data_IF_316368210906
#
_entry.id   IF_316368210906
#
_cell.length_a   1.000
_cell.length_b   1.000
_cell.length_c   1.000
_cell.angle_alpha   90.00
_cell.angle_beta   90.00
_cell.angle_gamma   90.00
#
_symmetry.space_group_name_H-M   'P 1'
#
loop_
_entity.id
_entity.type
_entity.pdbx_description
1 polymer ?
#
# COMPACT_ATOMS: atom_id res chain seq x y z
N UNK A 1 16.01 -1.45 9.17
CA UNK A 1 16.11 0.27 8.76
C UNK A 1 15.08 0.33 7.53
N UNK A 2 14.21 1.48 7.90
CA UNK A 2 12.86 1.34 6.48
C UNK A 2 13.90 2.45 5.92
N UNK A 3 14.55 2.13 4.79
CA UNK A 3 14.95 3.05 3.78
C UNK A 3 14.39 3.90 2.87
N UNK A 4 12.92 3.13 2.50
CA UNK A 4 11.74 2.96 1.37
C UNK A 4 10.94 3.86 2.20
N UNK A 5 10.69 4.54 3.38
CA UNK A 5 10.00 4.83 3.92
C UNK A 5 8.56 4.58 4.13
N UNK A 6 8.26 3.38 4.35
CA UNK A 6 7.17 2.86 3.78
C UNK A 6 6.71 2.88 5.20
N UNK A 7 7.07 2.80 6.51
CA UNK A 7 6.97 2.01 8.22
C UNK A 7 5.58 3.61 8.39
N UNK A 8 5.70 5.09 7.99
CA UNK A 8 4.89 6.07 8.30
C UNK A 8 3.35 5.59 7.67
N UNK A 9 3.51 5.30 6.06
CA UNK A 9 2.36 4.87 5.68
C UNK A 9 1.34 3.89 6.28
N UNK A 10 2.16 2.60 6.34
CA UNK A 10 1.73 1.65 7.87
C UNK A 10 1.38 2.07 8.84
N UNK A 11 2.51 3.09 9.76
CA UNK A 11 1.46 3.43 10.90
C UNK A 11 0.39 3.71 10.79
N UNK A 12 0.13 5.04 9.80
CA UNK A 12 -0.97 5.85 9.77
C UNK A 12 -2.31 4.84 9.37
N UNK A 13 -1.98 3.81 8.70
CA UNK A 13 -3.18 2.25 8.67
C UNK A 13 -3.55 1.44 9.86
N UNK A 14 -2.54 2.12 10.91
CA UNK A 14 -2.87 1.23 11.85
C UNK A 14 -2.26 -0.16 12.14
N UNK A 15 -1.58 -0.15 11.11
CA UNK A 15 -0.60 -1.77 10.77
C UNK A 15 0.47 -1.62 12.23
N UNK A 16 1.17 -2.54 13.03
CA UNK A 16 2.17 -2.47 13.58
C UNK A 16 2.29 -3.46 14.22
N UNK A 17 3.18 -3.96 15.62
CA UNK A 17 3.27 -5.09 16.32
C UNK A 17 1.65 -5.62 16.73
N UNK A 18 2.04 -7.13 16.34
CA UNK A 18 0.69 -7.87 16.47
C UNK A 18 -0.08 -8.21 15.01
N UNK A 19 -0.14 -7.52 14.53
CA UNK A 19 -0.66 -7.96 13.26
C UNK A 19 0.50 -8.74 12.12
N UNK A 20 -0.31 -9.56 11.35
CA UNK A 20 0.16 -10.35 10.38
C UNK A 20 -0.21 -9.92 8.75
N UNK A 21 0.70 -9.08 8.28
CA UNK A 21 0.53 -8.50 6.72
C UNK A 21 0.54 -9.29 5.85
N UNK A 22 -0.09 -9.57 4.97
CA UNK A 22 -0.62 -10.20 3.29
C UNK A 22 0.03 -9.25 2.95
N UNK A 23 1.88 -9.73 1.88
CA UNK A 23 2.09 -9.03 1.28
C UNK A 23 1.86 -9.17 -0.34
N UNK A 24 0.78 -8.66 -1.00
CA UNK A 24 1.19 -9.50 -2.17
C UNK A 24 1.35 -8.38 -3.57
N UNK A 25 2.52 -7.48 -3.27
CA UNK A 25 3.31 -6.77 -4.06
C UNK A 25 4.55 -8.21 -4.74
N UNK A 26 5.05 -8.02 -5.78
CA UNK A 26 6.12 -8.98 -6.62
C UNK A 26 6.78 -8.72 -5.30
N UNK A 27 8.08 -9.99 -5.85
CA UNK A 27 9.00 -10.08 -5.09
C UNK A 27 10.19 -10.62 -6.40
N UNK A 28 9.48 -10.61 -7.36
CA UNK A 28 10.10 -11.54 -8.44
C UNK A 28 10.15 -10.07 -9.55
N UNK A 29 11.48 -10.01 -9.95
CA UNK A 29 11.97 -8.91 -10.59
C UNK A 29 11.88 -7.75 -10.53
N UNK A 30 11.31 -6.68 -9.29
CA UNK A 30 11.18 -5.61 -8.71
C UNK A 30 11.22 -5.76 -7.15
N UNK A 31 11.41 -4.59 -7.10
CA UNK A 31 11.81 -4.30 -5.38
C UNK A 31 10.60 -4.14 -4.68
N UNK A 32 9.48 -3.99 -5.19
CA UNK A 32 7.98 -3.61 -4.41
C UNK A 32 7.78 -4.54 -3.24
N UNK A 33 8.04 -5.85 -3.26
CA UNK A 33 7.76 -7.11 -2.68
C UNK A 33 8.14 -6.32 -0.88
N UNK A 34 9.99 -6.25 -1.75
CA UNK A 34 10.76 -6.20 -0.31
C UNK A 34 10.71 -5.16 0.01
N UNK A 35 10.61 -3.51 -0.71
CA UNK A 35 10.44 -2.43 -0.37
C UNK A 35 9.14 -2.56 1.24
N UNK A 36 7.88 -3.57 0.41
CA UNK A 36 6.92 -3.49 1.39
C UNK A 36 7.34 -3.83 2.67
N UNK A 37 7.76 -5.07 2.50
CA UNK A 37 8.63 -6.22 3.61
C UNK A 37 9.23 -5.49 4.86
N UNK A 38 10.29 -4.65 4.12
CA UNK A 38 11.06 -3.61 5.25
C UNK A 38 10.30 -2.68 6.16
N UNK A 39 9.13 -1.70 5.77
CA UNK A 39 8.55 -1.25 6.29
C UNK A 39 7.49 -2.26 7.45
N UNK A 40 7.15 -2.93 6.78
CA UNK A 40 6.12 -3.97 7.74
C UNK A 40 7.01 -4.30 8.49
N UNK A 41 8.02 -5.09 8.71
CA UNK A 41 9.18 -5.27 9.84
C UNK A 41 9.76 -4.25 10.50
N UNK A 42 9.59 -2.86 10.04
CA UNK A 42 10.29 -1.63 10.37
C UNK A 42 9.33 -1.19 11.99
N UNK A 43 7.81 -1.52 11.61
CA UNK A 43 6.87 -1.31 12.37
C UNK A 43 6.49 -2.29 13.20
N UNK A 44 7.24 -3.57 13.12
CA UNK A 44 7.40 -4.53 14.39
C UNK A 44 6.03 -5.62 13.87
N UNK A 45 5.57 -5.64 12.74
CA UNK A 45 4.60 -6.69 12.32
C UNK A 45 5.28 -8.07 11.85
N UNK A 46 4.49 -8.89 11.50
CA UNK A 46 4.69 -9.98 10.80
C UNK A 46 4.30 -9.90 9.36
N UNK A 47 5.55 -10.50 8.94
CA UNK A 47 5.18 -10.55 7.10
C UNK A 47 4.70 -11.70 6.64
N UNK A 48 3.77 -11.74 5.90
CA UNK A 48 3.55 -12.76 5.04
C UNK A 48 3.83 -12.61 3.26
N UNK A 49 5.03 -13.51 2.81
CA UNK A 49 5.59 -12.68 1.81
C UNK A 49 4.84 -13.73 0.80
N UNK A 50 3.11 -13.28 0.68
CA UNK A 50 2.10 -13.56 -0.65
C UNK A 50 2.58 -14.39 -1.86
N UNK A 51 3.13 -12.55 -1.91
CA UNK A 51 3.20 -11.76 -3.71
C UNK A 51 2.65 -12.30 -4.39
N UNK A 52 2.78 -12.18 -5.84
CA UNK A 52 1.33 -12.17 -6.83
C UNK A 52 1.20 -13.08 -6.94
N UNK A 53 -0.86 -13.63 -7.72
CA UNK A 53 -1.23 -14.07 -8.50
C UNK A 53 -2.14 -15.36 -7.07
N UNK A 54 -2.06 -16.64 -7.54
CA UNK A 54 -2.49 -17.88 -6.57
C UNK A 54 -3.52 -17.30 -5.81
N UNK A 55 -4.45 -16.86 -6.17
CA UNK A 55 -5.58 -16.71 -5.49
C UNK A 55 -5.96 -17.24 -4.39
N UNK A 56 -6.32 -18.24 -5.16
CA UNK A 56 -7.35 -19.41 -4.45
C UNK A 56 -6.41 -19.60 -2.60
N UNK A 57 -4.85 -19.94 -3.04
CA UNK A 57 -3.88 -20.38 -2.03
C UNK A 57 -3.61 -19.34 -1.30
N UNK A 58 -3.76 -18.16 -1.48
CA UNK A 58 -3.86 -17.06 -1.12
C UNK A 58 -4.67 -16.67 0.00
N UNK A 59 -6.00 -16.90 -0.57
CA UNK A 59 -7.00 -16.67 0.38
C UNK A 59 -6.91 -17.96 1.46
N UNK A 60 -6.88 -19.12 1.13
CA UNK A 60 -6.95 -20.18 2.37
C UNK A 60 -5.69 -20.15 3.13
N UNK A 61 -4.15 -19.66 2.95
CA UNK A 61 -2.98 -19.16 3.63
C UNK A 61 -3.77 -18.52 4.57
N UNK A 62 -4.72 -17.08 3.74
CA UNK A 62 -4.83 -15.67 4.57
C UNK A 62 -5.93 -16.08 5.67
N UNK A 63 -6.72 -17.26 5.98
CA UNK A 63 -8.08 -17.46 6.66
C UNK A 63 -6.86 -18.65 8.21
N UNK A 64 -6.02 -19.18 7.16
CA UNK A 64 -5.53 -20.14 8.19
C UNK A 64 -4.06 -19.28 9.31
N UNK A 65 -3.71 -18.74 8.26
CA UNK A 65 -2.45 -17.51 9.09
C UNK A 65 -3.15 -17.01 9.89
N UNK A 66 -4.26 -16.57 9.96
CA UNK A 66 -5.37 -15.40 10.58
C UNK A 66 -5.01 -14.12 9.86
N UNK A 67 -4.64 -13.72 9.12
CA UNK A 67 -4.47 -11.95 8.37
C UNK A 67 -4.76 -11.31 9.33
N UNK A 68 -4.36 -10.21 9.58
CA UNK A 68 -5.29 -8.96 10.10
C UNK A 68 -4.92 -7.63 8.90
N UNK A 69 -3.75 -7.77 8.25
CA UNK A 69 -3.47 -6.88 7.60
C UNK A 69 -3.05 -6.70 6.14
N UNK A 70 -3.73 -6.35 5.09
CA UNK A 70 -2.92 -6.29 3.39
C UNK A 70 -2.03 -4.92 2.67
N UNK A 71 -1.01 -5.53 2.11
CA UNK A 71 -0.42 -4.64 1.58
C UNK A 71 -0.05 -5.26 0.09
N UNK A 72 -0.45 -4.31 -0.88
CA UNK A 72 -0.84 -4.83 -2.42
C UNK A 72 -1.78 -3.61 -3.14
N UNK A 73 -2.13 -4.39 -4.62
CA UNK A 73 -2.21 -3.87 -5.46
C UNK A 73 -4.42 -3.30 -4.64
N UNK A 74 -4.92 -2.05 -5.34
CA UNK A 74 -6.18 -2.04 -4.71
C UNK A 74 -7.15 -3.31 -5.20
N UNK A 75 -6.99 -3.72 -6.43
CA UNK A 75 -8.39 -4.58 -6.84
C UNK A 75 -7.97 -6.06 -6.76
N UNK A 76 -6.40 -6.61 -6.40
CA UNK A 76 -6.39 -7.73 -6.06
C UNK A 76 -6.79 -8.34 -4.45
N UNK A 77 -6.92 -7.26 -3.57
CA UNK A 77 -7.37 -7.61 -1.92
C UNK A 77 -8.78 -7.70 -2.21
N UNK A 78 -9.42 -7.38 -3.32
CA UNK A 78 -10.88 -7.61 -3.72
C UNK A 78 -11.30 -9.11 -3.98
N UNK A 79 -10.73 -9.23 -4.95
CA UNK A 79 -10.29 -10.44 -5.55
C UNK A 79 -10.08 -11.79 -4.54
N UNK A 80 -9.23 -11.40 -3.72
CA UNK A 80 -9.00 -12.51 -2.69
C UNK A 80 -10.22 -12.77 -1.53
N UNK A 81 -10.59 -11.26 -0.98
CA UNK A 81 -12.03 -11.31 -0.67
C UNK A 81 -12.90 -12.06 -0.84
N UNK A 82 -13.31 -11.76 -2.31
CA UNK A 82 -14.38 -12.79 -3.27
C UNK A 82 -13.79 -14.12 -3.56
N UNK A 83 -12.83 -14.45 -3.95
CA UNK A 83 -12.28 -16.16 -3.48
C UNK A 83 -12.65 -16.58 -2.07
N UNK A 84 -12.19 -15.98 -0.71
CA UNK A 84 -12.37 -16.15 0.48
C UNK A 84 -14.04 -16.57 0.20
N UNK A 85 -15.29 -15.88 -0.08
CA UNK A 85 -16.26 -15.82 0.31
C UNK A 85 -17.00 -17.09 -0.65
N UNK A 86 -16.43 -17.21 -1.72
CA UNK A 86 -16.62 -18.17 -2.40
C UNK A 86 -16.52 -19.42 -1.97
N UNK A 87 -15.24 -19.82 -1.44
CA UNK A 87 -15.04 -20.77 -0.75
C UNK A 87 -15.54 -21.07 0.94
N UNK A 88 -16.13 -20.08 1.25
CA UNK A 88 -16.88 -19.86 2.74
C UNK A 88 -15.14 -19.77 3.68
N UNK A 89 -14.50 -19.51 3.59
CA UNK A 89 -13.56 -19.16 4.31
C UNK A 89 -13.64 -18.12 5.05
N UNK A 90 -13.24 -17.76 6.52
CA UNK A 90 -13.05 -16.54 7.38
C UNK A 90 -12.06 -15.90 6.80
N UNK A 91 -12.43 -14.61 6.62
CA UNK A 91 -11.09 -13.83 6.32
C UNK A 91 -11.52 -12.24 7.13
N UNK A 92 -12.40 -12.42 8.12
CA UNK A 92 -12.68 -11.29 8.98
C UNK A 92 -11.76 -10.88 9.85
N UNK A 93 -10.78 -11.43 9.73
CA UNK A 93 -9.34 -10.24 10.84
C UNK A 93 -9.11 -9.58 9.81
N UNK A 94 -9.09 -9.67 8.47
CA UNK A 94 -8.23 -8.41 8.04
C UNK A 94 -9.45 -7.22 8.09
N UNK A 95 -8.69 -5.98 8.73
CA UNK A 95 -9.46 -4.98 9.36
C UNK A 95 -8.27 -3.52 8.87
N UNK A 96 -7.41 -3.83 7.85
CA UNK A 96 -6.30 -2.80 7.41
C UNK A 96 -5.72 -3.11 6.68
N UNK A 97 -5.71 -2.19 5.26
CA UNK A 97 -5.12 -1.84 4.10
C UNK A 97 -4.50 -1.40 3.48
N UNK A 98 -3.35 -1.15 3.37
CA UNK A 98 -2.41 -0.24 2.75
C UNK A 98 -2.20 -0.29 1.13
N UNK A 99 -2.83 0.37 0.31
CA UNK A 99 -2.70 0.29 -1.27
C UNK A 99 -2.08 0.84 -2.01
N UNK A 100 -1.15 0.41 -2.85
CA UNK A 100 -0.22 1.33 -3.62
C UNK A 100 -0.59 0.69 -5.19
N UNK A 101 0.29 1.14 -6.13
CA UNK A 101 0.62 0.63 -7.73
C UNK A 101 -0.45 0.58 -8.55
N UNK A 102 -1.83 1.12 -7.84
CA UNK A 102 -2.90 1.24 -8.96
C UNK A 102 -3.66 2.09 -8.19
N UNK A 103 -4.55 2.68 -8.83
CA UNK A 103 -6.18 3.94 -8.35
C UNK A 103 -7.01 3.04 -7.16
N UNK A 104 -7.62 3.40 -5.86
CA UNK A 104 -8.25 3.09 -5.44
C UNK A 104 -9.34 3.88 -5.73
N UNK A 105 -10.50 2.99 -6.36
CA UNK A 105 -11.87 3.42 -6.65
C UNK A 105 -12.52 3.62 -5.68
N UNK A 106 -13.45 4.91 -5.34
CA UNK A 106 -14.48 5.08 -4.39
C UNK A 106 -14.80 3.90 -4.10
N UNK A 107 -15.77 3.31 -5.23
CA UNK A 107 -16.46 2.05 -5.08
C UNK A 107 -15.83 1.16 -4.20
N UNK A 108 -14.72 0.85 -5.22
CA UNK A 108 -13.85 -0.28 -4.23
C UNK A 108 -13.40 0.08 -2.60
N UNK A 109 -13.16 1.23 -2.55
CA UNK A 109 -13.31 2.00 -0.91
C UNK A 109 -14.35 1.27 -0.38
N UNK A 110 -15.48 1.92 -0.63
CA UNK A 110 -17.16 1.57 -0.31
C UNK A 110 -16.89 0.36 0.19
N UNK A 111 -16.62 -0.99 -0.48
CA UNK A 111 -16.74 -2.25 -0.48
C UNK A 111 -15.62 -2.59 0.69
N UNK A 112 -14.87 -2.13 1.15
CA UNK A 112 -13.54 -2.64 1.58
C UNK A 112 -14.35 -1.92 3.55
N UNK A 113 -14.95 -0.84 3.34
CA UNK A 113 -15.65 -0.01 4.57
C UNK A 113 -17.00 -1.13 4.79
N UNK A 114 -17.61 -1.48 4.02
CA UNK A 114 -18.49 -2.24 4.28
C UNK A 114 -17.87 -3.55 4.97
N UNK A 115 -16.67 -3.97 4.73
CA UNK A 115 -16.55 -5.01 4.98
C UNK A 115 -15.72 -4.73 6.72
N UNK A 116 -15.53 -3.63 6.82
CA UNK A 116 -15.03 -3.26 8.01
C UNK A 116 -13.36 -2.89 8.20
N UNK A 117 -12.82 -2.86 6.87
CA UNK A 117 -11.59 -2.78 6.51
C UNK A 117 -11.19 -1.23 6.41
N UNK A 118 -10.27 -0.47 6.85
CA UNK A 118 -9.67 0.66 6.85
C UNK A 118 -8.42 0.19 5.36
N UNK A 119 -8.73 1.02 4.30
CA UNK A 119 -8.36 0.86 3.56
C UNK A 119 -7.75 2.45 3.21
N UNK A 120 -5.91 2.46 3.34
CA UNK A 120 -5.58 4.04 2.76
C UNK A 120 -4.70 3.48 1.91
N UNK A 121 -4.61 4.54 1.04
CA UNK A 121 -3.39 4.37 -0.31
C UNK A 121 -2.08 4.93 -0.33
N UNK A 122 -1.24 5.05 -0.63
CA UNK A 122 -0.14 5.33 -0.92
C UNK A 122 0.16 5.28 -2.27
N UNK A 123 1.33 6.38 -2.86
CA UNK A 123 2.14 6.66 -3.69
C UNK A 123 3.74 6.63 -3.63
N UNK A 124 4.01 5.90 -4.30
CA UNK A 124 5.54 5.89 -4.32
C UNK A 124 6.18 5.08 -6.38
N UNK A 125 7.27 4.97 -6.15
CA UNK A 125 8.15 4.44 -7.14
C UNK A 125 9.65 3.10 -6.85
N UNK A 126 9.90 2.41 -7.43
CA UNK A 126 10.46 1.24 -7.12
C UNK A 126 12.07 2.28 -7.30
N UNK A 127 12.08 2.96 -7.23
CA UNK A 127 13.54 4.13 -7.56
C UNK A 127 13.57 5.16 -6.38
N UNK A 128 11.94 5.64 -5.72
CA UNK A 128 11.98 6.26 -4.88
C UNK A 128 12.00 6.15 -3.31
N UNK A 129 11.31 4.90 -3.56
CA UNK A 129 9.99 4.25 -2.51
C UNK A 129 8.83 4.95 -2.18
N UNK A 130 8.63 5.26 -0.98
CA UNK A 130 6.91 5.97 -0.62
C UNK A 130 7.62 7.41 -1.10
N UNK A 131 6.18 8.10 -1.42
CA UNK A 131 6.83 9.75 -1.92
C UNK A 131 5.24 9.83 -1.36
N UNK A 132 4.23 9.71 -1.01
CA UNK A 132 3.37 10.30 -0.36
C UNK A 132 1.76 9.06 0.27
N UNK A 133 1.48 9.17 1.03
CA UNK A 133 -0.03 8.59 1.74
C UNK A 133 -0.93 9.14 2.36
N UNK A 134 -1.90 8.36 2.20
CA UNK A 134 -2.83 8.89 3.12
C UNK A 134 -2.83 8.55 4.59
N UNK A 135 -3.61 9.75 5.61
CA UNK A 135 -3.54 9.68 6.68
C UNK A 135 -4.86 9.14 7.54
N UNK A 136 -5.51 9.60 6.71
CA UNK A 136 -7.23 9.75 7.04
C UNK A 136 -7.84 9.28 5.52
N UNK A 137 -8.87 8.31 5.02
CA UNK A 137 -9.33 7.99 4.33
C UNK A 137 -10.35 9.19 3.60
N UNK A 138 -10.02 9.41 2.30
CA UNK A 138 -10.38 10.17 1.75
C UNK A 138 -9.87 11.63 1.74
N UNK A 139 -8.79 12.11 2.58
CA UNK A 139 -8.50 12.99 2.50
C UNK A 139 -6.88 12.75 1.50
N UNK A 140 -6.91 14.22 1.01
CA UNK A 140 -5.55 14.16 0.24
C UNK A 140 -4.01 14.03 1.21
N UNK A 141 -3.22 13.20 0.21
CA UNK A 141 -1.98 12.47 0.81
C UNK A 141 -1.11 13.58 1.44
N UNK A 142 -0.39 13.12 2.23
CA UNK A 142 0.79 13.51 3.20
C UNK A 142 1.64 13.57 2.24
N UNK A 143 2.82 14.56 1.36
CA UNK A 143 4.17 14.17 1.33
C UNK A 143 4.94 13.20 2.39
N UNK A 144 5.92 12.41 2.00
CA UNK A 144 6.72 12.01 2.93
C UNK A 144 7.80 13.15 3.03
N UNK A 145 7.89 13.50 4.30
CA UNK A 145 9.20 14.20 4.93
C UNK A 145 10.91 14.11 4.13
N UNK A 146 10.88 12.96 3.66
CA UNK A 146 11.97 12.62 2.90
C UNK A 146 12.29 12.94 1.59
N UNK A 147 11.08 13.45 0.99
CA UNK A 147 11.49 13.77 -0.43
C UNK A 147 10.88 15.32 -0.56
N UNK A 148 11.05 15.87 -1.71
CA UNK A 148 10.72 17.14 -2.24
C UNK A 148 9.80 16.56 -3.30
N UNK A 149 8.46 17.42 -3.71
CA UNK A 149 7.63 17.30 -4.43
C UNK A 149 7.65 18.65 -5.60
N UNK A 150 7.61 18.64 -6.59
CA UNK A 150 7.62 19.72 -7.68
C UNK A 150 6.27 19.23 -8.59
N UNK A 151 5.82 20.79 -8.85
CA UNK A 151 4.94 19.98 -10.25
C UNK A 151 5.64 20.97 -11.84
N UNK A 152 5.95 20.38 -12.60
CA UNK A 152 6.99 21.10 -13.89
C UNK A 152 6.18 20.96 -15.01
N UNK A 153 6.76 21.90 -15.59
CA UNK A 153 6.68 22.24 -17.41
C UNK A 153 7.24 20.75 -17.72
N UNK A 154 6.78 19.38 -18.23
CA UNK A 154 7.99 19.02 -19.21
C UNK A 154 8.83 18.99 -19.63
N UNK A 155 10.16 18.10 -19.13
CA UNK A 155 11.18 18.71 -19.91
C UNK A 155 12.24 19.73 -19.51
N UNK A 156 11.19 21.06 -18.62
CA UNK A 156 11.97 22.24 -18.44
C UNK A 156 12.74 21.94 -16.96
N UNK A 157 11.49 21.43 -15.92
CA UNK A 157 11.91 21.80 -14.67
C UNK A 157 11.40 23.03 -14.35
N UNK A 158 10.61 23.82 -14.90
CA UNK A 158 10.27 25.61 -14.67
C UNK A 158 8.99 24.73 -13.77
N UNK A 159 8.64 25.41 -12.39
CA UNK A 159 7.42 25.04 -11.95
C UNK A 159 6.46 25.66 -12.14
N UNK A 160 5.06 24.49 -12.53
CA UNK A 160 3.90 25.12 -13.17
C UNK A 160 3.32 26.13 -12.30
N UNK A 161 2.12 27.22 -12.79
CA UNK A 161 1.47 27.51 -11.99
C UNK A 161 0.09 26.79 -10.98
N UNK A 162 -0.09 27.51 -10.04
CA UNK A 162 -1.33 26.73 -9.22
C UNK A 162 -2.47 26.09 -9.95
N UNK A 163 -2.70 24.90 -9.70
CA UNK A 163 -3.79 24.80 -10.47
C UNK A 163 -3.97 24.07 -11.97
N UNK A 164 -2.50 23.94 -12.89
CA UNK A 164 -2.08 23.96 -13.86
C UNK A 164 -2.06 22.09 -13.48
N UNK A 165 -1.88 21.25 -14.44
CA UNK A 165 -1.11 20.13 -15.07
C UNK A 165 0.31 20.15 -15.37
N UNK A 166 1.15 19.39 -14.58
CA UNK A 166 2.51 19.52 -15.12
C UNK A 166 3.19 17.59 -14.84
N UNK A 167 4.21 17.83 -14.83
CA UNK A 167 5.02 16.47 -14.56
C UNK A 167 5.24 16.72 -12.77
N UNK A 168 5.46 15.64 -12.58
CA UNK A 168 5.80 15.12 -11.17
C UNK A 168 7.65 14.59 -10.91
N UNK A 169 7.84 16.36 -10.43
CA UNK A 169 9.59 15.92 -10.07
C UNK A 169 9.47 15.61 -8.56
N UNK A 170 10.25 14.62 -8.26
CA UNK A 170 10.52 14.29 -6.92
C UNK A 170 12.07 14.32 -6.97
N UNK A 171 12.79 15.23 -5.73
CA UNK A 171 13.65 14.60 -5.26
C UNK A 171 14.03 14.00 -3.59
N UNK A 172 14.68 13.00 -3.76
CA UNK A 172 15.41 12.53 -2.35
C UNK A 172 16.07 13.04 -1.39
N UNK A 173 15.90 13.28 -0.47
CA UNK A 173 16.36 14.06 0.54
C UNK A 173 18.00 12.68 1.57
N UNK A 174 17.64 11.66 1.30
CA UNK A 174 18.57 10.76 1.52
C UNK A 174 19.68 10.54 0.93
N UNK A 175 20.85 10.14 1.09
CA UNK A 175 21.60 9.96 0.29
C UNK A 175 21.98 8.70 -0.60
#
# INVERSE_FOLDING_TARGET
KDWWRSARALNATGIGKGDIVQNCFSYHFTPAGMLSEQGILAVGATVFPAGTGQTELQARAASEIGVTAYIGVPDFLQIILDKGDELGLDLSKIKKALVGGGPLFPKTRESYKERGILCLQNYGTADLGNVAYESIADAPMIVDEGVIVEIVTPGTGEPVPEGEIGEVLVTTLNP
#
